data_IF_729140573262
#
_entry.id   IF_729140573262
#
_cell.length_a   1.000
_cell.length_b   1.000
_cell.length_c   1.000
_cell.angle_alpha   90.00
_cell.angle_beta   90.00
_cell.angle_gamma   90.00
#
_symmetry.space_group_name_H-M   'P 1'
#
loop_
_entity.id
_entity.type
_entity.pdbx_description
1 polymer ?
#
# COMPACT_ATOMS: atom_id res chain seq x y z
N UNK A 1 -24.49 -5.75 -8.05
CA UNK A 1 -24.93 -4.57 -7.51
C UNK A 1 -24.40 -3.28 -6.53
N UNK A 2 -23.89 -4.47 -5.28
CA UNK A 2 -23.21 -3.54 -4.76
C UNK A 2 -21.62 -3.03 -4.86
N UNK A 3 -21.06 -3.31 -5.98
CA UNK A 3 -19.59 -2.81 -6.22
C UNK A 3 -19.61 -1.88 -6.87
N UNK A 4 -20.97 -1.44 -8.07
CA UNK A 4 -21.42 0.14 -8.68
C UNK A 4 -21.42 1.01 -7.78
N UNK A 5 -22.05 0.90 -6.88
CA UNK A 5 -22.33 1.97 -5.77
C UNK A 5 -21.20 2.24 -4.94
N UNK A 6 -20.05 1.09 -4.18
CA UNK A 6 -19.27 1.20 -4.09
C UNK A 6 -18.17 1.94 -4.85
N UNK A 7 -17.95 1.73 -6.14
CA UNK A 7 -17.14 2.29 -7.08
C UNK A 7 -17.21 3.94 -7.43
N UNK A 8 -18.78 4.28 -7.42
CA UNK A 8 -19.44 5.65 -7.73
C UNK A 8 -19.29 6.66 -6.41
N UNK A 9 -19.59 6.11 -5.22
CA UNK A 9 -19.24 6.65 -3.91
C UNK A 9 -17.54 7.03 -3.84
N UNK A 10 -16.64 6.10 -4.34
CA UNK A 10 -15.20 5.88 -4.06
C UNK A 10 -14.88 6.72 -5.22
N UNK A 11 -15.24 6.97 -6.36
CA UNK A 11 -14.91 7.76 -7.28
C UNK A 11 -15.05 9.38 -7.41
N UNK A 12 -16.09 9.91 -6.85
CA UNK A 12 -16.61 10.91 -5.83
C UNK A 12 -15.48 11.62 -4.90
N UNK A 13 -15.26 10.84 -3.78
CA UNK A 13 -14.24 11.45 -2.75
C UNK A 13 -13.21 11.27 -3.73
N UNK A 14 -12.54 10.69 -4.44
CA UNK A 14 -11.17 10.64 -4.99
C UNK A 14 -11.58 12.26 -5.73
N UNK A 15 -12.37 12.74 -6.25
CA UNK A 15 -12.11 14.06 -7.18
C UNK A 15 -12.43 14.99 -6.29
N UNK A 16 -13.22 14.95 -5.22
CA UNK A 16 -13.02 15.90 -3.90
C UNK A 16 -11.20 16.04 -3.45
N UNK A 17 -10.93 14.91 -3.24
CA UNK A 17 -9.81 14.76 -2.74
C UNK A 17 -8.70 15.72 -3.27
N UNK A 18 -8.40 15.30 -4.76
CA UNK A 18 -7.60 15.83 -5.67
C UNK A 18 -8.44 17.36 -5.78
N UNK A 19 -9.82 17.87 -5.76
CA UNK A 19 -10.12 19.08 -5.97
C UNK A 19 -9.76 19.85 -5.04
N UNK A 20 -9.40 19.79 -3.81
CA UNK A 20 -9.30 20.38 -2.57
C UNK A 20 -7.94 19.92 -2.09
N UNK A 21 -6.92 19.98 -2.99
CA UNK A 21 -5.60 18.95 -2.10
C UNK A 21 -5.92 18.28 -0.59
N UNK A 22 -6.95 17.98 -0.30
CA UNK A 22 -7.29 17.02 1.07
C UNK A 22 -6.62 15.72 1.27
N UNK A 23 -5.09 15.87 1.12
CA UNK A 23 -3.79 15.43 0.67
C UNK A 23 -3.55 13.78 1.64
N UNK A 24 -4.00 14.33 2.90
CA UNK A 24 -3.40 12.85 3.58
C UNK A 24 -4.75 11.55 3.22
N UNK A 25 -5.48 11.59 4.09
CA UNK A 25 -6.70 10.93 3.84
C UNK A 25 -6.86 10.09 3.03
N UNK A 26 -7.28 10.76 2.05
CA UNK A 26 -7.17 9.75 0.54
C UNK A 26 -5.79 8.95 0.03
N UNK A 27 -4.87 9.91 0.33
CA UNK A 27 -3.90 9.06 -0.36
C UNK A 27 -3.05 8.00 0.44
N UNK A 28 -3.54 8.08 2.03
CA UNK A 28 -3.65 6.90 2.85
C UNK A 28 -4.38 5.93 2.60
N UNK A 29 -5.13 6.17 1.85
CA UNK A 29 -6.30 5.44 1.73
C UNK A 29 -6.06 4.08 -0.25
N UNK A 30 -5.42 5.02 -0.72
CA UNK A 30 -4.63 4.22 -2.16
C UNK A 30 -3.44 3.64 -2.16
N UNK A 31 -2.77 4.21 -0.94
CA UNK A 31 -1.53 3.74 -0.55
C UNK A 31 -1.72 2.14 0.40
N UNK A 32 -2.96 2.24 1.42
CA UNK A 32 -3.11 1.35 1.84
C UNK A 32 -3.90 -0.13 0.96
N UNK A 33 -4.04 0.25 -0.05
CA UNK A 33 -5.00 -0.20 -0.94
C UNK A 33 -4.02 -0.98 -1.84
N UNK A 34 -2.84 -0.20 -1.94
CA UNK A 34 -1.84 -0.96 -3.28
C UNK A 34 -1.33 -1.76 -2.68
N UNK A 35 -0.54 -1.53 -1.02
CA UNK A 35 -0.04 -3.08 0.02
C UNK A 35 -1.41 -4.07 -0.19
N UNK A 36 -2.38 -3.79 0.03
CA UNK A 36 -3.72 -4.85 0.09
C UNK A 36 -4.08 -5.53 -1.17
N UNK A 37 -3.18 -4.71 -2.09
CA UNK A 37 -4.23 -5.50 -3.59
C UNK A 37 -2.71 -6.51 -4.09
N UNK A 38 -1.75 -6.01 -3.51
CA UNK A 38 -0.67 -6.56 -4.27
C UNK A 38 -0.41 -7.85 -2.87
N UNK A 39 -0.51 -7.71 -1.92
CA UNK A 39 -0.60 -8.92 -1.13
C UNK A 39 -1.94 -9.92 -1.14
N UNK A 40 -3.21 -9.10 -1.53
CA UNK A 40 -3.76 -10.44 -1.93
C UNK A 40 -3.78 -10.64 -3.14
N UNK A 41 -3.28 -10.56 -4.31
CA UNK A 41 -3.25 -11.15 -5.62
C UNK A 41 -1.88 -11.63 -6.24
N UNK A 42 -0.74 -11.50 -5.65
CA UNK A 42 0.58 -11.83 -5.67
C UNK A 42 0.58 -13.20 -4.82
N UNK A 43 0.77 -14.70 -5.72
CA UNK A 43 0.82 -15.86 -4.98
C UNK A 43 1.90 -16.04 -4.35
N UNK A 44 2.94 -15.25 -4.18
CA UNK A 44 4.05 -15.13 -2.87
C UNK A 44 4.17 -14.04 -1.55
N UNK A 45 2.88 -13.72 -1.58
CA UNK A 45 3.06 -12.49 -0.77
C UNK A 45 2.33 -13.52 0.21
N UNK A 46 2.59 -12.47 1.65
CA UNK A 46 2.24 -13.17 3.38
C UNK A 46 0.57 -12.70 2.89
N UNK A 47 0.08 -13.69 3.64
CA UNK A 47 -1.35 -14.11 3.59
C UNK A 47 -1.96 -12.45 4.63
N UNK A 48 -2.53 -11.64 3.82
CA UNK A 48 -3.55 -10.48 4.07
C UNK A 48 -4.23 -10.62 5.23
N UNK A 49 -4.28 -10.00 5.73
CA UNK A 49 -5.41 -9.91 7.34
C UNK A 49 -6.07 -8.46 7.32
N UNK A 50 -5.28 -7.25 7.26
CA UNK A 50 -6.48 -6.14 6.96
C UNK A 50 -5.55 -5.01 6.82
N UNK A 51 -6.35 -3.59 6.63
CA UNK A 51 -5.83 -2.45 6.22
C UNK A 51 -6.67 -1.72 6.68
N UNK A 52 -6.19 0.00 7.69
CA UNK A 52 -6.68 0.38 8.19
C UNK A 52 -6.09 1.62 7.79
N UNK A 53 -6.81 2.77 7.61
CA UNK A 53 -6.86 3.93 7.52
C UNK A 53 -6.84 4.92 8.61
N UNK A 54 -7.72 4.44 9.70
CA UNK A 54 -7.34 5.74 10.66
C UNK A 54 -5.57 5.61 11.66
N UNK A 55 -5.42 6.78 11.63
CA UNK A 55 -3.80 7.23 12.18
C UNK A 55 -4.05 7.03 13.86
N UNK A 56 -2.98 6.48 13.96
CA UNK A 56 -2.39 6.40 15.50
C UNK A 56 -1.05 7.41 15.91
N UNK A 57 -0.67 7.05 16.90
CA UNK A 57 0.82 7.53 17.41
C UNK A 57 1.56 7.32 16.33
N UNK A 58 1.36 5.81 15.25
CA UNK A 58 2.76 5.55 15.03
C UNK A 58 2.90 5.71 13.42
N UNK A 59 1.67 5.26 12.86
CA UNK A 59 1.37 5.30 11.34
C UNK A 59 0.17 6.22 10.87
N UNK A 60 -0.11 6.94 9.86
CA UNK A 60 -1.19 7.41 9.91
C UNK A 60 -2.15 6.57 9.15
N UNK A 61 -1.75 5.03 8.46
CA UNK A 61 -2.54 3.79 8.15
C UNK A 61 -1.73 2.46 8.28
N UNK A 62 -2.04 2.12 8.25
CA UNK A 62 -1.13 0.24 8.14
C UNK A 62 -2.18 -0.89 7.30
N UNK A 63 -1.33 -1.69 6.87
CA UNK A 63 -1.75 -2.99 5.96
C UNK A 63 -0.83 -4.12 6.75
N UNK A 64 -1.71 -4.89 7.14
CA UNK A 64 -1.08 -5.90 8.23
C UNK A 64 -1.05 -7.34 7.34
N UNK A 65 -0.31 -8.19 7.27
CA UNK A 65 -0.27 -9.86 7.10
C UNK A 65 0.39 -10.51 7.82
N UNK A 66 -0.06 -11.97 7.76
CA UNK A 66 0.70 -12.65 8.64
C UNK A 66 2.13 -12.97 8.87
N UNK A 67 2.61 -12.67 10.22
CA UNK A 67 4.48 -12.06 10.51
C UNK A 67 4.60 -13.45 9.69
N UNK A 68 5.47 -13.28 9.77
CA UNK A 68 6.69 -14.41 8.61
C UNK A 68 7.81 -14.53 9.16
N UNK A 69 9.11 -15.24 9.68
CA UNK A 69 10.47 -14.77 10.04
C UNK A 69 11.22 -15.16 9.16
N UNK A 70 10.56 -16.03 8.54
CA UNK A 70 12.06 -16.72 7.35
C UNK A 70 10.56 -17.20 5.92
N UNK A 71 11.79 -16.10 4.93
CA UNK A 71 11.27 -16.12 4.14
C UNK A 71 12.42 -16.58 2.68
N UNK A 72 11.50 -17.05 1.61
CA UNK A 72 12.41 -17.64 0.10
C UNK A 72 12.62 -16.33 -0.16
N UNK A 73 14.15 -17.14 -1.63
CA UNK A 73 13.96 -15.74 -2.33
C UNK A 73 12.78 -15.22 -3.05
N UNK A 74 11.87 -16.01 -3.86
CA UNK A 74 10.79 -15.77 -3.86
C UNK A 74 9.83 -14.39 -3.30
N UNK A 75 9.77 -14.55 -2.10
CA UNK A 75 8.70 -14.44 -1.22
C UNK A 75 9.68 -12.80 -1.24
N UNK A 76 10.68 -12.91 -0.37
CA UNK A 76 11.42 -11.43 -0.74
C UNK A 76 11.21 -10.72 -1.95
N UNK A 77 11.32 -10.93 -2.88
CA UNK A 77 11.00 -10.60 -4.10
C UNK A 77 9.61 -9.94 -4.40
N UNK A 78 8.70 -10.66 -3.94
CA UNK A 78 7.28 -10.67 -3.21
C UNK A 78 7.29 -8.99 -2.30
N UNK A 79 7.38 -9.44 -1.24
CA UNK A 79 7.61 -8.19 -0.23
C UNK A 79 7.49 -7.06 -0.95
N UNK A 80 9.15 -6.93 -1.78
CA UNK A 80 9.82 -5.81 -2.48
C UNK A 80 8.62 -5.06 -3.33
N UNK A 81 7.55 -6.03 -4.22
CA UNK A 81 6.71 -5.44 -4.81
C UNK A 81 5.74 -5.22 -3.95
N UNK A 82 4.97 -5.81 -3.43
CA UNK A 82 3.92 -4.95 -2.23
C UNK A 82 4.24 -4.28 -1.29
N UNK A 83 5.93 -3.83 -0.81
CA UNK A 83 5.94 -2.95 -0.09
C UNK A 83 6.13 -1.03 -1.23
N UNK A 84 6.20 -1.78 -2.41
CA UNK A 84 6.10 -0.35 -3.71
C UNK A 84 4.60 -0.35 -4.37
N UNK A 85 4.02 -1.41 -4.01
CA UNK A 85 2.69 -1.13 -4.31
C UNK A 85 1.91 -0.03 -4.03
N UNK A 86 2.40 0.64 -2.23
CA UNK A 86 1.31 1.94 -1.83
C UNK A 86 1.76 3.12 -2.86
N UNK A 87 3.23 2.94 -3.07
CA UNK A 87 3.86 4.38 -3.77
C UNK A 87 3.43 4.11 -5.15
N UNK A 88 3.07 2.80 -6.18
CA UNK A 88 2.80 2.51 -7.33
C UNK A 88 1.50 3.17 -7.28
N UNK A 89 0.24 2.75 -6.51
CA UNK A 89 -0.98 3.39 -6.35
C UNK A 89 -1.24 4.59 -6.32
N UNK A 90 -0.63 5.59 -5.24
CA UNK A 90 -0.19 7.33 -5.61
C UNK A 90 0.02 7.29 -6.46
N UNK A 91 1.62 6.93 -7.15
CA UNK A 91 1.53 7.71 -8.98
C UNK A 91 0.42 7.58 -9.47
N UNK A 92 -0.21 6.29 -9.64
CA UNK A 92 -1.16 6.21 -10.87
C UNK A 92 -2.58 7.01 -10.34
N UNK A 93 -2.55 7.65 -9.43
CA UNK A 93 -4.11 8.17 -8.85
C UNK A 93 -3.46 9.43 -8.55
N UNK A 94 -2.78 10.09 -8.43
CA UNK A 94 -2.21 11.68 -8.23
C UNK A 94 -1.32 11.73 -9.09
N UNK A 95 -0.48 11.27 -9.81
CA UNK A 95 0.77 11.65 -10.03
C UNK A 95 1.64 12.04 -9.67
N UNK A 96 1.78 11.82 -8.67
CA UNK A 96 2.76 11.73 -7.51
C UNK A 96 2.69 11.26 -6.28
N UNK A 97 3.41 10.52 -5.34
CA UNK A 97 3.50 9.69 -4.14
C UNK A 97 4.53 11.10 -3.09
N UNK A 98 4.25 11.31 -2.23
CA UNK A 98 4.78 12.68 -1.55
C UNK A 98 3.90 11.70 0.38
N UNK A 99 4.76 11.60 1.06
CA UNK A 99 4.81 11.68 2.29
C UNK A 99 4.62 10.25 2.83
N UNK A 100 5.01 9.34 2.48
CA UNK A 100 5.27 8.01 2.81
C UNK A 100 6.71 7.21 2.38
N UNK A 101 7.39 8.45 2.28
CA UNK A 101 8.99 7.73 2.33
C UNK A 101 10.04 7.72 3.25
N UNK A 102 10.11 6.45 3.58
CA UNK A 102 10.80 6.20 4.86
C UNK A 102 10.57 4.85 5.59
N UNK A 103 9.34 4.16 6.10
CA UNK A 103 9.42 2.99 6.38
C UNK A 103 9.48 1.52 4.99
N UNK A 104 8.74 1.94 3.95
CA UNK A 104 8.65 1.02 3.25
C UNK A 104 10.29 0.83 2.42
N UNK A 105 10.61 1.22 2.28
CA UNK A 105 12.16 1.93 1.51
C UNK A 105 13.18 1.33 2.10
N UNK A 106 12.75 1.30 3.30
CA UNK A 106 14.36 0.86 4.51
C UNK A 106 13.54 -0.75 4.13
N UNK A 107 12.85 -1.14 4.53
CA UNK A 107 12.56 -2.42 4.55
C UNK A 107 12.57 -2.93 2.59
N UNK A 108 12.34 -2.38 2.14
CA UNK A 108 12.59 -3.10 0.36
C UNK A 108 14.10 -2.58 0.37
N UNK A 109 15.11 -2.06 1.32
CA UNK A 109 16.54 -2.17 1.18
C UNK A 109 16.89 -3.08 1.25
N UNK A 110 16.67 -3.20 2.70
CA UNK A 110 16.96 -4.62 3.39
C UNK A 110 16.68 -5.65 2.99
N UNK A 111 15.45 -6.17 2.10
CA UNK A 111 14.91 -6.72 1.26
C UNK A 111 15.96 -7.38 -0.22
N UNK A 112 16.41 -6.57 -0.55
CA UNK A 112 17.13 -5.67 -1.61
C UNK A 112 19.19 -6.72 -1.62
N UNK A 113 19.06 -6.18 -0.12
CA UNK A 113 20.27 -6.58 0.14
C UNK A 113 20.62 -8.17 0.15
N UNK A 114 19.53 -8.95 0.69
CA UNK A 114 19.25 -10.02 1.01
C UNK A 114 19.02 -10.66 -0.35
N UNK A 115 19.03 -10.28 -1.36
CA UNK A 115 18.35 -10.82 -2.88
C UNK A 115 19.52 -10.80 -3.25
N UNK A 116 20.01 -9.51 -3.52
CA UNK A 116 21.16 -9.49 -4.49
C UNK A 116 22.73 -8.92 -3.95
N UNK A 117 23.22 -9.28 -3.18
CA UNK A 117 24.10 -9.39 -2.29
C UNK A 117 24.30 -10.90 -1.79
#
# INVERSE_FOLDING_TARGET
>A
MVTAQIEKKWRRELRRANAQRLNNEARVSVHGAGHSLCDWLLPSAERFMRCTVVPTAEFDGATFTHPKDVFALSELRTEMVCLYGGKRAEMLFFDESIGHEGSDDLVVEGHAKKVYN
#
